data_IF_150088332547
#
_entry.id   IF_150088332547
#
_cell.length_a   1.000
_cell.length_b   1.000
_cell.length_c   1.000
_cell.angle_alpha   90.00
_cell.angle_beta   90.00
_cell.angle_gamma   90.00
#
_symmetry.space_group_name_H-M   'P 1'
#
loop_
_entity.id
_entity.type
_entity.pdbx_description
1 polymer ?
#
# COMPACT_ATOMS: atom_id res chain seq x y z
N UNK A 1 -25.01 12.54 18.50
CA UNK A 1 -24.52 13.72 19.09
C UNK A 1 -23.58 13.54 19.89
N UNK A 2 -23.00 12.55 21.01
CA UNK A 2 -22.52 12.33 21.61
C UNK A 2 -20.29 11.69 20.78
N UNK A 3 -20.95 10.44 19.65
CA UNK A 3 -20.05 9.83 18.82
C UNK A 3 -19.36 10.90 18.26
N UNK A 4 -19.93 12.35 17.50
CA UNK A 4 -19.22 13.23 16.86
C UNK A 4 -18.34 13.79 17.61
N UNK A 5 -18.41 13.97 18.52
CA UNK A 5 -18.03 14.75 19.77
C UNK A 5 -16.53 14.11 19.95
N UNK A 6 -16.76 12.47 20.14
CA UNK A 6 -15.71 11.72 20.83
C UNK A 6 -14.87 11.79 19.79
N UNK A 7 -15.02 12.01 18.39
CA UNK A 7 -14.70 12.01 17.06
C UNK A 7 -13.52 12.89 17.03
N UNK A 8 -13.92 14.14 17.00
CA UNK A 8 -13.55 15.35 17.13
C UNK A 8 -12.38 15.77 18.26
N UNK A 9 -12.64 14.85 19.61
CA UNK A 9 -11.62 14.74 20.68
C UNK A 9 -10.81 14.00 20.74
N UNK A 10 -10.72 12.79 19.89
CA UNK A 10 -9.79 11.63 19.27
C UNK A 10 -9.20 12.30 18.27
N UNK A 11 -9.43 13.14 17.25
CA UNK A 11 -9.23 14.00 16.34
C UNK A 11 -7.90 14.95 16.78
N UNK A 12 -8.40 15.68 17.48
CA UNK A 12 -7.60 17.10 18.27
C UNK A 12 -6.50 16.34 18.93
N UNK A 13 -6.90 15.16 19.84
CA UNK A 13 -5.49 14.91 20.56
C UNK A 13 -4.53 13.51 19.64
N UNK A 14 -4.98 13.14 18.64
CA UNK A 14 -3.87 12.90 17.58
C UNK A 14 -3.12 14.02 16.95
N UNK A 15 -4.17 15.09 15.96
CA UNK A 15 -3.11 15.86 15.39
C UNK A 15 -2.88 16.78 16.07
N UNK A 16 -3.10 17.02 17.25
CA UNK A 16 -2.16 18.58 18.22
C UNK A 16 -1.91 17.98 19.22
N UNK A 17 -2.02 17.63 19.85
CA UNK A 17 -1.51 17.09 21.54
C UNK A 17 -0.23 16.08 20.89
N UNK A 18 -0.54 15.00 20.57
CA UNK A 18 0.63 13.91 20.30
C UNK A 18 1.99 14.58 19.41
N UNK A 19 1.90 15.19 18.33
CA UNK A 19 2.94 16.17 17.75
C UNK A 19 3.63 16.67 18.66
N UNK A 20 3.25 17.29 19.61
CA UNK A 20 3.89 17.75 20.58
C UNK A 20 5.00 17.52 21.43
N UNK A 21 4.04 16.32 21.58
CA UNK A 21 4.91 15.35 22.85
C UNK A 21 6.03 14.28 22.47
N UNK A 22 5.40 14.05 21.45
CA UNK A 22 6.24 12.81 20.61
C UNK A 22 7.40 13.25 19.86
N UNK A 23 8.40 12.49 20.10
CA UNK A 23 10.11 12.20 19.14
C UNK A 23 9.13 11.58 17.76
N UNK A 24 10.56 11.84 17.22
CA UNK A 24 9.79 12.02 15.43
C UNK A 24 10.30 10.22 14.68
N UNK A 25 10.57 9.31 15.61
CA UNK A 25 10.48 8.38 15.93
C UNK A 25 9.08 7.78 16.27
N UNK A 26 8.39 8.11 17.06
CA UNK A 26 7.01 7.50 17.88
C UNK A 26 6.18 8.07 17.17
N UNK A 27 6.35 9.65 16.42
CA UNK A 27 5.34 10.06 15.17
C UNK A 27 5.16 9.59 14.12
N UNK A 28 6.62 8.78 13.79
CA UNK A 28 6.42 7.64 12.16
C UNK A 28 5.54 6.48 12.94
N UNK A 29 5.62 6.27 13.54
CA UNK A 29 5.06 4.91 14.15
C UNK A 29 3.71 5.06 14.54
N UNK A 30 2.86 6.44 14.82
CA UNK A 30 1.69 7.00 15.23
C UNK A 30 1.13 6.96 13.67
N UNK A 31 1.89 7.38 12.75
CA UNK A 31 1.12 7.45 11.11
C UNK A 31 0.98 6.12 10.79
N UNK A 32 1.87 5.22 10.80
CA UNK A 32 1.98 4.12 10.81
C UNK A 32 0.15 2.64 11.05
N UNK A 33 0.35 3.49 12.70
CA UNK A 33 -1.08 2.61 13.32
C UNK A 33 -1.89 3.24 12.65
N UNK A 34 -1.77 4.75 12.48
CA UNK A 34 -3.18 5.38 11.88
C UNK A 34 -3.76 5.19 10.13
N UNK A 35 -2.62 4.70 9.55
CA UNK A 35 -2.45 3.93 8.34
C UNK A 35 -3.37 2.71 8.67
N UNK A 36 -2.71 1.83 9.45
CA UNK A 36 -3.91 0.58 9.89
C UNK A 36 -5.53 0.68 10.51
N UNK A 37 -5.43 1.78 11.29
CA UNK A 37 -6.90 2.33 11.29
C UNK A 37 -7.62 2.34 10.65
N UNK A 38 -7.55 2.87 8.68
CA UNK A 38 -8.12 2.95 8.09
C UNK A 38 -8.72 0.97 7.75
N UNK A 39 -7.29 -0.19 7.76
CA UNK A 39 -7.62 -1.15 7.64
C UNK A 39 -8.51 -1.69 8.20
N UNK A 40 -8.89 -1.70 9.19
CA UNK A 40 -9.48 -1.54 10.20
C UNK A 40 -10.49 -1.36 10.34
N UNK A 41 -11.08 0.15 9.85
CA UNK A 41 -12.49 0.44 9.41
C UNK A 41 -12.97 -0.31 8.08
N UNK A 42 -12.15 -0.71 7.21
CA UNK A 42 -12.83 -1.67 6.05
C UNK A 42 -13.42 -2.45 6.71
N UNK A 43 -12.25 -3.49 7.51
CA UNK A 43 -12.79 -5.02 8.00
C UNK A 43 -14.17 -4.72 9.02
N UNK A 44 -15.00 -3.84 9.74
CA UNK A 44 -15.53 -3.25 10.34
C UNK A 44 -16.93 -3.03 9.19
N UNK A 45 -16.38 -2.77 7.86
CA UNK A 45 -17.78 -2.20 7.72
C UNK A 45 -18.14 -3.72 6.69
N UNK A 46 -16.91 -4.25 6.19
CA UNK A 46 -17.31 -6.07 5.80
C UNK A 46 -17.78 -7.04 6.77
N UNK A 47 -17.62 -7.05 7.95
CA UNK A 47 -17.88 -7.83 9.08
C UNK A 47 -19.52 -6.93 9.43
N UNK A 48 -19.41 -6.06 9.89
CA UNK A 48 -20.82 -5.62 10.68
C UNK A 48 -21.82 -5.18 9.96
N UNK A 49 -21.37 -4.78 8.23
CA UNK A 49 -22.82 -4.72 7.29
C UNK A 49 -22.69 -5.86 6.42
N UNK A 50 -21.86 -6.65 6.20
CA UNK A 50 -21.45 -7.57 5.05
C UNK A 50 -22.04 -8.77 5.62
N UNK A 51 -21.91 -9.20 6.88
CA UNK A 51 -21.70 -10.35 7.46
C UNK A 51 -20.82 -11.18 7.63
N UNK A 52 -19.75 -11.39 6.47
CA UNK A 52 -18.79 -11.68 6.09
C UNK A 52 -17.03 -10.89 6.78
N UNK A 53 -16.80 -12.02 7.26
CA UNK A 53 -15.38 -11.49 7.76
C UNK A 53 -14.15 -11.53 6.11
N UNK A 54 -13.71 -10.82 5.94
CA UNK A 54 -12.39 -10.55 4.83
C UNK A 54 -11.58 -10.74 5.88
N UNK A 55 -10.27 -11.89 5.36
CA UNK A 55 -8.94 -11.52 6.25
C UNK A 55 -8.30 -11.48 5.03
N UNK A 56 -8.69 -10.75 3.48
CA UNK A 56 -7.83 -10.49 2.83
C UNK A 56 -7.59 -9.03 2.68
N UNK A 57 -8.20 -8.27 3.37
CA UNK A 57 -7.71 -6.51 3.54
C UNK A 57 -6.71 -6.24 3.33
N UNK A 58 -5.55 -6.73 3.60
CA UNK A 58 -4.18 -6.45 3.30
C UNK A 58 -3.46 -6.57 2.25
N UNK A 59 -4.62 -7.40 1.26
CA UNK A 59 -4.11 -7.25 -0.47
C UNK A 59 -4.20 -6.26 -0.86
N UNK A 60 -5.36 -5.48 -0.80
CA UNK A 60 -6.16 -4.29 -1.58
C UNK A 60 -5.13 -3.04 -0.93
N UNK A 61 -4.96 -2.85 0.69
CA UNK A 61 -4.03 -2.09 1.41
C UNK A 61 -2.45 -2.06 0.68
N UNK A 62 -2.19 -3.17 0.56
CA UNK A 62 -0.47 -3.83 -0.01
C UNK A 62 -0.70 -2.87 -1.57
N UNK A 63 -1.18 -3.77 -2.40
CA UNK A 63 -1.48 -2.79 -3.84
C UNK A 63 -1.56 -1.39 -3.99
N UNK A 64 -2.25 -0.85 -2.61
CA UNK A 64 -2.68 0.96 -3.17
C UNK A 64 -1.10 1.32 -2.63
N UNK A 65 -0.73 0.84 -1.38
CA UNK A 65 0.81 0.84 -0.62
C UNK A 65 2.49 0.70 -2.16
N UNK A 66 1.91 -0.27 -2.63
CA UNK A 66 3.13 -0.79 -3.80
C UNK A 66 2.92 0.64 -5.10
N UNK A 67 1.74 1.09 -5.51
CA UNK A 67 1.75 2.22 -6.09
C UNK A 67 2.52 3.74 -5.47
N UNK A 68 1.77 3.85 -4.50
CA UNK A 68 2.76 5.01 -3.65
C UNK A 68 4.31 4.46 -3.74
N UNK A 69 4.88 3.65 -3.74
CA UNK A 69 5.82 3.46 -3.26
C UNK A 69 6.87 3.41 -4.23
N UNK A 70 6.23 2.54 -5.70
CA UNK A 70 6.94 2.73 -6.83
C UNK A 70 7.22 4.69 -7.78
N UNK A 71 6.00 5.01 -7.34
CA UNK A 71 6.04 6.78 -7.47
C UNK A 71 7.28 7.19 -7.15
N UNK A 72 7.23 7.00 -5.61
CA UNK A 72 8.52 7.80 -5.05
C UNK A 72 9.75 7.21 -4.74
N UNK A 73 10.19 5.46 -5.03
CA UNK A 73 11.07 5.06 -5.82
C UNK A 73 11.57 5.51 -7.52
N UNK A 74 10.63 5.77 -8.37
CA UNK A 74 11.07 6.50 -9.12
C UNK A 74 11.90 7.71 -9.06
N UNK A 75 10.54 8.71 -8.34
CA UNK A 75 11.55 10.07 -8.62
C UNK A 75 13.09 10.42 -7.19
N UNK A 76 13.03 9.33 -6.53
CA UNK A 76 14.40 9.13 -5.33
C UNK A 76 15.90 8.56 -6.72
N UNK A 77 14.99 7.60 -8.06
CA UNK A 77 16.20 6.97 -9.13
C UNK A 77 16.50 8.06 -10.02
N UNK A 78 15.29 9.04 -10.09
CA UNK A 78 15.95 10.03 -11.08
C UNK A 78 16.39 11.05 -10.57
N UNK A 79 16.52 11.66 -9.52
CA UNK A 79 17.98 11.95 -8.96
C UNK A 79 19.26 11.51 -9.00
N UNK A 80 20.31 11.88 -9.63
CA UNK A 80 21.81 11.57 -10.15
C UNK A 80 22.15 10.82 -8.86
N UNK A 81 22.43 9.22 -9.44
CA UNK A 81 23.32 8.30 -8.62
C UNK A 81 22.89 7.89 -6.99
N UNK A 82 22.38 7.36 -6.57
CA UNK A 82 22.60 6.78 -5.05
C UNK A 82 23.57 5.89 -5.55
N UNK A 83 24.77 6.04 -4.71
CA UNK A 83 25.89 5.07 -4.78
C UNK A 83 25.55 3.60 -5.16
N UNK A 84 24.16 2.77 -5.35
CA UNK A 84 23.99 1.79 -5.25
C UNK A 84 23.29 1.82 -6.77
N UNK A 85 23.60 2.07 -7.63
CA UNK A 85 22.64 2.36 -9.04
C UNK A 85 23.99 2.56 -10.29
N UNK A 86 24.16 1.30 -10.92
CA UNK A 86 24.81 1.71 -11.52
C UNK A 86 24.53 2.52 -13.38
N UNK A 87 22.98 1.97 -13.27
CA UNK A 87 21.80 2.71 -14.31
C UNK A 87 20.68 3.93 -13.80
N UNK A 88 21.15 4.97 -14.20
CA UNK A 88 20.00 6.01 -13.73
C UNK A 88 18.82 5.81 -14.39
N UNK A 89 17.94 6.62 -13.57
CA UNK A 89 16.59 6.38 -13.99
C UNK A 89 15.61 5.20 -13.61
N UNK A 90 17.03 4.04 -12.87
CA UNK A 90 16.09 2.66 -12.68
C UNK A 90 16.46 2.38 -11.28
N UNK A 91 15.15 1.88 -10.88
CA UNK A 91 15.25 1.12 -8.94
C UNK A 91 16.34 0.82 -8.91
N UNK A 92 17.45 0.90 -7.68
CA UNK A 92 17.97 -0.26 -6.96
C UNK A 92 17.68 -1.45 -7.47
N UNK A 93 16.84 -1.95 -6.70
CA UNK A 93 16.47 -3.05 -6.99
C UNK A 93 16.33 -3.81 -8.17
N UNK A 94 15.60 -2.87 -9.19
CA UNK A 94 15.76 -3.86 -10.64
C UNK A 94 17.29 -3.69 -11.25
N UNK A 95 18.09 -2.35 -10.86
CA UNK A 95 19.45 -2.41 -10.87
C UNK A 95 20.48 -3.71 -10.67
N UNK A 96 20.33 -4.14 -9.60
CA UNK A 96 21.13 -5.37 -8.98
C UNK A 96 20.28 -6.64 -9.39
N UNK A 97 19.00 -6.69 -10.19
CA UNK A 97 18.13 -7.78 -10.79
C UNK A 97 19.20 -7.97 -12.06
N UNK A 98 19.68 -6.91 -12.66
CA UNK A 98 20.48 -6.63 -14.45
C UNK A 98 19.31 -6.12 -15.09
N UNK A 99 18.07 -5.81 -14.51
CA UNK A 99 17.09 -5.04 -15.14
C UNK A 99 17.60 -3.46 -15.55
N UNK A 100 17.87 -3.32 -17.18
CA UNK A 100 18.37 -2.64 -17.34
C UNK A 100 17.46 -1.41 -18.37
N UNK A 101 16.30 -1.67 -18.16
CA UNK A 101 14.93 -0.78 -19.10
C UNK A 101 13.88 -1.20 -17.69
N UNK A 102 13.16 0.63 -17.48
CA UNK A 102 11.88 0.08 -16.59
C UNK A 102 10.89 -0.57 -17.54
N UNK A 103 10.38 -1.68 -16.80
CA UNK A 103 9.14 -2.12 -17.15
C UNK A 103 7.69 -0.94 -17.68
N UNK A 104 7.32 -1.41 -18.46
CA UNK A 104 6.92 -0.30 -19.47
C UNK A 104 5.11 -0.54 -18.51
N UNK A 105 4.87 -0.82 -17.80
CA UNK A 105 3.62 -0.73 -16.51
C UNK A 105 4.47 -0.33 -15.33
N UNK A 106 5.47 -0.25 -15.11
CA UNK A 106 5.49 1.04 -14.41
C UNK A 106 5.85 2.51 -14.77
N UNK A 107 6.49 3.26 -15.87
CA UNK A 107 6.48 3.82 -16.70
C UNK A 107 5.57 4.59 -16.29
N UNK A 108 4.49 4.52 -16.07
CA UNK A 108 2.64 5.77 -16.11
C UNK A 108 2.75 6.06 -14.63
N UNK A 109 3.84 5.42 -13.92
CA UNK A 109 4.26 6.03 -12.12
C UNK A 109 5.07 6.81 -12.16
N UNK A 110 5.59 7.56 -13.15
CA UNK A 110 6.28 8.61 -13.05
C UNK A 110 5.17 9.80 -12.96
N UNK A 111 4.22 9.91 -13.27
CA UNK A 111 3.29 10.58 -12.84
C UNK A 111 2.19 10.56 -11.70
N UNK A 112 2.57 11.53 -10.90
CA UNK A 112 1.81 11.93 -9.45
C UNK A 112 0.16 11.68 -9.19
N UNK A 113 -0.04 12.15 -10.53
CA UNK A 113 -2.19 12.14 -11.18
C UNK A 113 -2.27 10.42 -11.36
N UNK A 114 -1.44 9.89 -12.46
CA UNK A 114 -1.99 8.86 -12.68
C UNK A 114 -1.62 7.88 -11.39
N UNK A 115 -0.40 8.23 -10.32
CA UNK A 115 -0.38 7.38 -9.19
C UNK A 115 -1.41 7.35 -8.21
N UNK A 116 -2.01 8.48 -8.04
CA UNK A 116 -3.15 8.93 -7.34
C UNK A 116 -4.70 8.37 -7.71
N UNK A 117 -4.40 8.34 -9.13
CA UNK A 117 -5.95 7.30 -9.53
C UNK A 117 -5.66 5.64 -9.71
N UNK A 118 -4.22 5.40 -9.94
CA UNK A 118 -3.78 3.81 -9.29
C UNK A 118 -4.27 3.45 -8.09
N UNK A 119 -3.50 4.32 -7.12
CA UNK A 119 -3.92 3.98 -5.60
C UNK A 119 -5.30 3.85 -5.43
N UNK A 120 -6.51 4.22 -5.98
CA UNK A 120 -7.52 4.00 -5.88
C UNK A 120 -8.19 3.18 -6.84
N UNK A 121 -8.12 3.06 -8.46
CA UNK A 121 -8.27 2.67 -9.07
C UNK A 121 -8.18 0.91 -9.01
N UNK A 122 -6.55 0.52 -8.93
CA UNK A 122 -6.14 -0.91 -8.99
C UNK A 122 -7.04 -1.87 -8.09
N UNK A 123 -6.45 -1.30 -6.43
CA UNK A 123 -7.69 -1.99 -5.50
C UNK A 123 -9.01 -1.94 -5.76
N UNK A 124 -9.21 -0.70 -6.15
CA UNK A 124 -11.42 -1.10 -6.22
C UNK A 124 -11.36 -2.06 -7.80
N UNK A 125 -10.68 -2.60 -8.45
CA UNK A 125 -10.89 -3.44 -9.51
C UNK A 125 -10.28 -4.80 -9.43
N UNK A 126 -9.59 -5.23 -8.39
CA UNK A 126 -9.62 -6.07 -7.75
C UNK A 126 -10.40 -6.57 -7.31
N UNK A 127 -10.64 -5.84 -5.87
CA UNK A 127 -11.85 -6.38 -5.15
C UNK A 127 -13.28 -6.70 -6.13
N UNK A 128 -13.89 -5.36 -6.98
CA UNK A 128 -14.84 -5.78 -8.20
C UNK A 128 -14.37 -7.50 -9.07
N UNK A 129 -13.10 -7.54 -8.96
CA UNK A 129 -12.86 -8.93 -9.80
C UNK A 129 -13.71 -10.06 -8.62
N UNK A 130 -12.51 -10.28 -7.85
CA UNK A 130 -12.81 -11.57 -6.33
C UNK A 130 -14.05 -11.27 -6.11
N UNK A 131 -14.93 -10.38 -5.98
CA UNK A 131 -16.00 -10.15 -5.08
C UNK A 131 -17.01 -10.68 -6.20
N UNK A 132 -17.05 -10.41 -7.36
CA UNK A 132 -18.12 -10.71 -8.29
C UNK A 132 -18.05 -12.23 -8.62
N UNK A 133 -16.96 -12.53 -8.55
CA UNK A 133 -16.23 -14.31 -8.93
C UNK A 133 -17.26 -14.99 -7.47
N UNK A 134 -16.84 -14.36 -6.09
CA UNK A 134 -17.11 -15.14 -5.44
C UNK A 134 -18.64 -15.18 -4.71
N UNK A 135 -18.67 -13.86 -5.32
CA UNK A 135 -20.64 -13.84 -4.81
C UNK A 135 -21.44 -14.36 -5.97
N UNK A 136 -21.06 -14.20 -7.13
CA UNK A 136 -21.70 -15.13 -8.16
C UNK A 136 -21.84 -16.37 -7.57
N UNK A 137 -21.24 -16.70 -7.35
CA UNK A 137 -20.91 -18.62 -6.71
C UNK A 137 -21.39 -18.39 -5.41
N UNK A 138 -22.21 -17.75 -4.88
CA UNK A 138 -22.62 -18.03 -3.68
C UNK A 138 -21.60 -18.80 -2.78
N UNK A 139 -20.38 -18.26 -2.18
CA UNK A 139 -19.58 -18.66 -1.39
C UNK A 139 -20.09 -18.38 -0.24
N UNK A 140 -19.81 -19.18 0.43
CA UNK A 140 -20.61 -18.80 2.15
C UNK A 140 -19.40 -18.04 3.11
N UNK A 141 -19.63 -17.69 3.77
CA UNK A 141 -18.88 -16.63 4.97
C UNK A 141 -17.35 -17.13 5.43
N UNK A 142 -17.73 -18.69 5.77
CA UNK A 142 -16.65 -18.85 5.90
C UNK A 142 -15.40 -19.42 4.74
N UNK A 143 -16.13 -19.86 3.84
CA UNK A 143 -15.34 -20.45 2.69
C UNK A 143 -15.02 -18.97 2.14
N UNK A 144 -15.72 -18.52 2.47
CA UNK A 144 -15.01 -16.67 1.37
C UNK A 144 -13.61 -15.88 2.65
N UNK A 145 -13.58 -16.14 3.32
CA UNK A 145 -12.52 -16.62 4.82
C UNK A 145 -11.35 -16.65 4.55
N UNK A 146 -11.32 -18.16 3.85
CA UNK A 146 -10.53 -19.15 4.07
C UNK A 146 -9.79 -19.13 2.32
N UNK A 147 -10.58 -18.76 1.15
CA UNK A 147 -10.35 -18.54 -0.29
C UNK A 147 -9.76 -17.23 -0.05
N UNK A 148 -9.83 -15.95 0.28
CA UNK A 148 -9.28 -14.84 0.72
C UNK A 148 -7.60 -14.93 1.10
N UNK A 149 -7.77 -15.60 2.29
CA UNK A 149 -6.18 -16.32 2.61
C UNK A 149 -5.20 -16.41 2.05
N UNK A 150 -6.09 -17.43 1.09
CA UNK A 150 -5.28 -18.06 0.19
C UNK A 150 -4.97 -17.09 -1.25
N UNK A 151 -5.85 -16.22 -1.55
CA UNK A 151 -5.58 -15.40 -2.28
C UNK A 151 -4.35 -14.42 -1.76
N UNK A 152 -4.35 -14.14 -0.79
CA UNK A 152 -3.53 -12.66 0.25
C UNK A 152 -1.94 -14.23 -0.27
N UNK A 153 -1.90 -15.53 0.03
CA UNK A 153 -0.57 -15.85 0.26
C UNK A 153 -0.16 -16.28 -1.36
N UNK A 154 -0.79 -16.31 -2.23
CA UNK A 154 -0.30 -16.36 -3.38
C UNK A 154 -0.11 -15.56 -3.89
N UNK A 155 -0.51 -14.05 -3.77
CA UNK A 155 -0.13 -12.58 -3.78
C UNK A 155 0.75 -12.21 -3.27
N UNK A 156 1.65 -12.43 -2.02
CA UNK A 156 2.58 -12.41 -1.25
C UNK A 156 3.76 -13.13 -1.72
N UNK A 157 3.33 -14.44 -2.52
CA UNK A 157 4.74 -15.52 -2.91
C UNK A 157 4.60 -15.16 -3.96
N UNK A 158 3.62 -14.04 -4.95
CA UNK A 158 4.20 -13.92 -6.34
C UNK A 158 5.35 -12.43 -5.94
N UNK A 159 4.97 -11.51 -5.03
CA UNK A 159 5.52 -9.72 -5.04
C UNK A 159 6.81 -10.81 -4.94
N UNK A 160 6.68 -11.73 -3.75
CA UNK A 160 8.75 -12.33 -3.41
C UNK A 160 9.58 -12.44 -4.24
N UNK A 161 8.58 -13.76 -5.09
CA UNK A 161 9.45 -14.22 -6.16
C UNK A 161 9.97 -13.04 -7.00
N UNK A 162 9.16 -12.18 -7.32
CA UNK A 162 9.43 -11.35 -8.77
C UNK A 162 10.34 -10.36 -8.24
N UNK A 163 11.29 -10.77 -7.24
CA UNK A 163 12.29 -9.84 -6.79
C UNK A 163 12.56 -8.49 -7.86
N UNK A 164 12.95 -8.56 -9.22
CA UNK A 164 13.30 -7.70 -10.12
C UNK A 164 12.13 -6.72 -10.14
N UNK A 165 11.37 -7.03 -10.46
CA UNK A 165 10.17 -5.87 -10.27
C UNK A 165 9.32 -5.07 -9.51
N UNK A 166 9.56 -6.48 -8.11
CA UNK A 166 8.87 -5.71 -6.72
C UNK A 166 9.25 -5.44 -5.35
N UNK A 167 10.73 -5.47 -5.71
CA UNK A 167 11.63 -5.50 -4.27
C UNK A 167 11.60 -6.51 -3.42
N UNK A 168 11.33 -7.79 -4.47
CA UNK A 168 11.40 -8.69 -3.74
C UNK A 168 10.64 -9.11 -1.90
N UNK A 169 11.54 -10.21 -0.86
CA UNK A 169 11.04 -10.08 0.59
C UNK A 169 11.24 -8.64 1.34
N UNK A 170 12.20 -8.11 0.62
CA UNK A 170 12.72 -6.57 1.36
C UNK A 170 11.67 -5.38 1.18
N UNK A 171 11.12 -5.59 0.07
CA UNK A 171 9.89 -4.36 -0.42
C UNK A 171 10.79 -3.61 -1.46
N UNK A 172 10.15 -1.91 -1.49
CA UNK A 172 10.45 -0.74 -1.92
C UNK A 172 10.92 -0.38 -1.11
N UNK A 173 12.11 0.25 -1.02
CA UNK A 173 13.07 1.07 -0.03
C UNK A 173 14.25 1.92 -0.72
N UNK A 174 14.54 2.68 -0.05
CA UNK A 174 15.18 3.98 0.05
C UNK A 174 13.74 5.12 -0.70
N UNK A 175 12.92 5.10 0.14
CA UNK A 175 12.08 6.11 -0.08
C UNK A 175 12.37 7.86 0.30
N UNK A 176 12.91 8.82 0.17
CA UNK A 176 13.62 9.80 0.23
C UNK A 176 12.83 10.95 0.02
N UNK A 177 12.37 11.15 -1.11
CA UNK A 177 11.16 12.69 -1.37
C UNK A 177 10.05 12.42 -1.83
N UNK A 178 8.87 12.97 -1.96
CA UNK A 178 8.07 13.47 -2.55
C UNK A 178 7.66 14.65 -3.01
N UNK A 179 7.53 15.27 -4.26
CA UNK A 179 7.88 16.25 -5.04
C UNK A 179 9.07 16.98 -4.58
N UNK A 180 10.60 16.49 -4.34
CA UNK A 180 11.31 17.19 -3.80
C UNK A 180 11.45 17.70 -2.11
N UNK A 181 10.38 16.88 -1.22
CA UNK A 181 10.30 17.16 -0.30
C UNK A 181 10.77 16.52 1.02
N UNK A 182 11.65 16.22 1.50
CA UNK A 182 12.49 15.50 2.17
C UNK A 182 11.33 14.75 3.35
N UNK A 183 10.94 13.04 2.99
CA UNK A 183 9.75 12.39 3.88
C UNK A 183 10.56 11.40 5.24
#
# INVERSE_FOLDING_TARGET
KEGAIGLVILAVLILLVMPMFLDIFRLNLMGKYLTFAFVAIGLVLCWGHGGILSLGQGIFFGIGGYCMAMFLKLEASDMQSTAAQTTPGIPDFMDWNQITSLPGFWEPFHSFGFTLFAIIIIPILLAFIIGFAMFTRRVGDVYFSIIMQAIVAILTILIIGQQGFTGGINGITDLKTLHGWDI
#
